data_IF_220879126284
#
_entry.id   IF_220879126284
#
_cell.length_a   1.000
_cell.length_b   1.000
_cell.length_c   1.000
_cell.angle_alpha   90.00
_cell.angle_beta   90.00
_cell.angle_gamma   90.00
#
_symmetry.space_group_name_H-M   'P 1'
#
loop_
_entity.id
_entity.type
_entity.pdbx_description
1 polymer ?
#
# COMPACT_ATOMS: atom_id res chain seq x y z
N UNK A 1 -45.52 11.21 17.10
CA UNK A 1 -45.13 12.29 17.57
C UNK A 1 -44.17 11.74 19.03
N UNK A 2 -43.09 11.69 18.98
CA UNK A 2 -42.02 12.39 18.43
C UNK A 2 -40.42 11.75 17.71
N UNK A 3 -39.88 11.72 17.27
CA UNK A 3 -38.52 11.49 16.50
C UNK A 3 -37.45 11.53 17.44
N UNK A 4 -36.32 10.71 17.91
CA UNK A 4 -34.93 11.45 18.41
C UNK A 4 -34.09 10.27 17.94
N UNK A 5 -33.45 10.24 16.69
CA UNK A 5 -32.38 9.33 16.24
C UNK A 5 -31.33 10.18 17.24
N UNK A 6 -30.81 9.40 18.34
CA UNK A 6 -29.86 10.15 18.63
C UNK A 6 -28.50 9.53 18.36
N UNK A 7 -27.64 9.30 17.05
CA UNK A 7 -26.33 8.90 17.31
C UNK A 7 -25.59 8.35 17.90
N UNK A 8 -25.28 7.09 17.61
CA UNK A 8 -23.93 6.56 18.29
C UNK A 8 -22.70 7.22 18.30
N UNK A 9 -22.11 8.48 19.04
CA UNK A 9 -21.01 9.03 18.73
C UNK A 9 -20.05 7.95 18.64
N UNK A 10 -19.59 7.90 17.31
CA UNK A 10 -17.96 7.57 16.61
C UNK A 10 -17.31 8.23 17.78
N UNK A 11 -17.01 7.42 18.71
CA UNK A 11 -15.63 7.77 18.99
C UNK A 11 -14.74 7.84 18.62
N UNK A 12 -14.52 9.34 18.63
CA UNK A 12 -13.19 9.57 18.00
C UNK A 12 -11.96 9.28 18.93
N UNK A 13 -11.26 8.09 18.64
CA UNK A 13 -10.11 7.25 19.11
C UNK A 13 -9.06 8.66 18.78
N UNK A 14 -8.59 9.30 19.67
CA UNK A 14 -7.84 10.61 19.62
C UNK A 14 -6.25 9.83 20.15
N UNK A 15 -5.73 9.23 19.46
CA UNK A 15 -4.38 8.41 19.77
C UNK A 15 -3.83 9.69 20.39
N UNK A 16 -3.51 8.94 21.64
CA UNK A 16 -2.19 9.89 22.01
C UNK A 16 -0.99 9.74 21.02
N UNK A 17 0.10 11.39 20.90
CA UNK A 17 1.23 11.40 20.29
C UNK A 17 2.37 10.47 20.56
N UNK A 18 2.18 9.84 21.97
CA UNK A 18 3.62 9.08 21.94
C UNK A 18 3.24 7.44 22.45
N UNK A 19 3.16 6.71 21.45
CA UNK A 19 3.31 4.96 21.47
C UNK A 19 3.68 4.37 20.36
N UNK A 20 4.96 4.67 20.14
CA UNK A 20 5.77 3.25 19.39
C UNK A 20 5.73 2.62 19.72
N UNK A 21 5.00 1.33 18.90
CA UNK A 21 4.91 -0.09 19.26
C UNK A 21 5.60 -0.59 18.85
N UNK A 22 6.81 -1.47 19.78
CA UNK A 22 8.17 -2.57 19.70
C UNK A 22 7.43 -3.42 19.08
N UNK A 23 7.10 -3.71 17.65
CA UNK A 23 7.22 -5.21 16.88
C UNK A 23 6.45 -5.27 15.65
N UNK A 24 7.05 -6.11 14.78
CA UNK A 24 7.09 -6.39 13.52
C UNK A 24 5.58 -6.23 12.44
N UNK A 25 4.59 -6.71 13.60
CA UNK A 25 3.47 -7.09 12.70
C UNK A 25 2.42 -6.03 13.12
N UNK A 26 2.92 -5.54 14.22
CA UNK A 26 2.07 -3.92 14.27
C UNK A 26 2.54 -2.85 13.01
N UNK A 27 3.61 -3.06 12.66
CA UNK A 27 3.99 -2.05 11.97
C UNK A 27 3.64 -2.04 10.37
N UNK A 28 3.15 -3.22 10.22
CA UNK A 28 2.91 -3.30 8.62
C UNK A 28 0.84 -2.81 8.42
N UNK A 29 0.19 -2.98 9.80
CA UNK A 29 -1.09 -2.73 10.04
C UNK A 29 -0.98 -1.07 10.16
N UNK A 30 -0.09 -0.47 10.99
CA UNK A 30 -0.32 0.72 11.00
C UNK A 30 -0.24 1.82 9.38
N UNK A 31 1.14 0.86 8.99
CA UNK A 31 0.83 1.48 7.63
C UNK A 31 -0.19 1.99 6.75
N UNK A 32 -0.96 0.89 6.52
CA UNK A 32 -1.59 0.67 5.94
C UNK A 32 -3.05 1.83 6.31
N UNK A 33 -3.42 1.75 7.67
CA UNK A 33 -3.66 2.42 8.37
C UNK A 33 -3.58 4.24 8.49
N UNK A 34 -2.15 4.04 8.22
CA UNK A 34 -1.90 5.86 7.74
C UNK A 34 -2.45 6.02 6.44
N UNK A 35 -2.05 5.15 5.20
CA UNK A 35 -2.33 5.48 3.56
C UNK A 35 -3.57 5.69 3.80
N UNK A 36 -4.62 4.76 4.27
CA UNK A 36 -5.78 4.83 4.00
C UNK A 36 -6.62 6.22 4.95
N UNK A 37 -5.72 7.01 5.62
CA UNK A 37 -6.14 8.48 6.14
C UNK A 37 -5.61 9.79 5.33
N UNK A 38 -4.07 9.21 4.93
CA UNK A 38 -3.78 10.45 3.09
C UNK A 38 -4.34 10.52 2.20
N UNK A 39 -4.51 8.69 1.54
CA UNK A 39 -5.08 8.72 0.20
C UNK A 39 -6.20 7.37 0.64
N UNK A 40 -7.39 7.75 0.83
CA UNK A 40 -8.34 6.39 0.61
C UNK A 40 -8.52 5.97 -0.76
N UNK A 41 -8.40 6.42 -1.38
CA UNK A 41 -8.20 6.09 -2.91
C UNK A 41 -6.98 5.38 -3.43
N UNK A 42 -5.91 4.99 -2.83
CA UNK A 42 -3.94 4.48 -3.08
C UNK A 42 -4.95 3.17 -3.56
N UNK A 43 -4.50 3.21 -4.89
CA UNK A 43 -4.13 1.94 -6.26
C UNK A 43 -3.07 0.66 -5.57
N UNK A 44 -3.02 -0.75 -5.26
CA UNK A 44 -2.22 -1.26 -4.74
C UNK A 44 -2.19 -2.23 -5.89
N UNK A 45 -1.34 -3.10 -5.88
CA UNK A 45 -0.72 -4.24 -6.29
C UNK A 45 -1.13 -5.64 -6.05
N UNK A 46 -2.30 -6.10 -6.30
CA UNK A 46 -2.32 -7.50 -5.74
C UNK A 46 -1.26 -8.35 -5.36
N UNK A 47 -1.00 -9.00 -4.46
CA UNK A 47 -0.33 -10.02 -4.44
C UNK A 47 1.13 -9.69 -4.16
N UNK A 48 1.05 -8.16 -3.87
CA UNK A 48 2.58 -7.88 -3.75
C UNK A 48 2.66 -7.26 -2.34
N UNK A 49 1.85 -7.37 -1.79
CA UNK A 49 2.14 -6.65 -0.36
C UNK A 49 3.26 -6.73 0.48
N UNK A 50 4.07 -8.46 0.08
CA UNK A 50 5.17 -7.78 1.00
C UNK A 50 6.70 -7.00 0.34
N UNK A 51 6.28 -6.27 -0.64
CA UNK A 51 7.62 -5.94 -1.91
C UNK A 51 6.75 -4.40 -0.96
N UNK A 52 6.05 -4.10 -1.03
CA UNK A 52 6.19 -2.40 -0.21
C UNK A 52 7.35 -1.72 0.56
N UNK A 53 7.55 -0.88 -0.08
CA UNK A 53 8.85 -0.30 0.64
C UNK A 53 7.72 1.03 1.73
N UNK A 54 6.97 1.44 1.33
CA UNK A 54 6.30 2.67 1.87
C UNK A 54 5.53 3.36 0.55
N UNK A 55 4.95 4.47 1.00
CA UNK A 55 4.34 5.24 -0.11
C UNK A 55 4.97 6.86 -0.22
N UNK A 56 4.73 7.47 -1.70
CA UNK A 56 5.16 8.48 -1.90
C UNK A 56 4.80 9.78 -2.36
N UNK A 57 4.74 10.87 -1.88
CA UNK A 57 3.88 12.27 -2.42
C UNK A 57 4.41 12.89 -3.00
N UNK A 58 3.92 13.57 -4.12
CA UNK A 58 3.91 14.76 -4.77
C UNK A 58 3.44 16.07 -4.24
N UNK A 59 4.02 17.13 -4.69
CA UNK A 59 3.50 18.73 -3.72
C UNK A 59 1.50 18.38 -4.53
N UNK A 60 0.41 18.94 -3.83
CA UNK A 60 -0.51 18.74 -4.20
C UNK A 60 -1.12 17.67 -4.96
N UNK A 61 -0.56 16.23 -4.66
CA UNK A 61 -1.34 14.65 -5.02
C UNK A 61 -1.18 14.14 -3.82
N UNK A 62 -2.47 13.41 -3.51
CA UNK A 62 -2.43 12.32 -2.27
C UNK A 62 -0.85 10.97 -2.72
N UNK A 63 -0.21 10.65 -1.62
CA UNK A 63 0.24 9.43 -1.94
C UNK A 63 0.01 8.36 -2.80
N UNK A 64 1.13 7.88 -3.29
CA UNK A 64 0.76 6.64 -3.87
C UNK A 64 2.08 5.30 -3.39
N UNK A 65 1.77 4.03 -3.45
CA UNK A 65 2.42 3.07 -2.90
C UNK A 65 3.19 2.99 -3.43
N UNK A 66 4.83 2.61 -2.76
CA UNK A 66 5.69 2.26 -3.57
C UNK A 66 6.37 1.26 -3.39
N UNK A 67 6.63 -0.07 -4.62
CA UNK A 67 7.06 -1.25 -4.40
C UNK A 67 8.41 -1.39 -4.81
N UNK A 68 8.85 -2.42 -4.49
CA UNK A 68 10.92 -2.64 -4.68
C UNK A 68 10.47 -3.82 -6.12
N UNK A 69 11.24 -3.42 -7.05
CA UNK A 69 10.95 -4.50 -8.23
C UNK A 69 12.45 -5.33 -7.59
N UNK A 70 12.98 -5.33 -7.30
CA UNK A 70 13.69 -6.63 -7.13
C UNK A 70 12.62 -7.72 -5.89
N UNK A 71 12.53 -7.01 -5.00
CA UNK A 71 11.03 -7.96 -4.24
C UNK A 71 10.18 -8.66 -5.04
N UNK A 72 9.49 -7.64 -5.97
CA UNK A 72 8.65 -8.21 -6.77
C UNK A 72 8.81 -9.43 -7.30
N UNK A 73 9.84 -9.25 -8.24
CA UNK A 73 10.64 -10.27 -9.18
C UNK A 73 11.32 -11.66 -8.11
N UNK A 74 11.94 -11.56 -6.58
CA UNK A 74 12.09 -12.37 -5.91
C UNK A 74 10.92 -13.12 -5.88
N UNK A 75 9.47 -12.38 -5.67
CA UNK A 75 8.69 -13.21 -4.60
C UNK A 75 7.74 -14.27 -6.15
N UNK A 76 7.44 -13.55 -7.17
CA UNK A 76 6.94 -14.08 -8.44
C UNK A 76 8.00 -15.99 -8.67
N UNK A 77 9.64 -15.53 -8.56
CA UNK A 77 10.27 -16.51 -8.34
C UNK A 77 9.96 -17.58 -7.19
N UNK A 78 10.09 -17.18 -6.02
CA UNK A 78 9.76 -17.95 -5.06
C UNK A 78 8.28 -18.76 -4.42
N UNK A 79 7.21 -17.39 -4.99
CA UNK A 79 5.77 -18.04 -4.73
C UNK A 79 5.13 -18.94 -5.65
N UNK A 80 5.27 -18.32 -7.17
CA UNK A 80 4.92 -18.51 -8.02
C UNK A 80 6.30 -19.67 -8.75
N UNK A 81 7.14 -19.61 -8.71
CA UNK A 81 7.54 -20.68 -9.30
C UNK A 81 8.40 -20.49 -10.67
N UNK A 82 8.23 -19.41 -10.80
CA UNK A 82 8.59 -18.49 -12.55
C UNK A 82 10.12 -18.56 -12.85
N UNK A 83 10.88 -18.98 -13.73
CA UNK A 83 12.21 -18.59 -14.00
C UNK A 83 11.95 -16.93 -14.06
N UNK A 84 13.18 -16.46 -14.20
CA UNK A 84 14.08 -14.77 -13.86
C UNK A 84 13.09 -14.68 -15.27
N UNK A 85 13.00 -14.87 -16.60
CA UNK A 85 12.38 -14.62 -16.88
C UNK A 85 11.28 -14.10 -17.74
N UNK A 86 10.26 -15.13 -17.14
CA UNK A 86 8.76 -15.35 -16.93
C UNK A 86 9.00 -14.32 -15.88
N UNK A 87 8.80 -14.50 -14.67
CA UNK A 87 9.07 -13.07 -14.23
C UNK A 87 8.84 -11.82 -14.35
N UNK A 88 10.06 -11.55 -14.92
CA UNK A 88 10.42 -10.06 -15.57
C UNK A 88 9.41 -9.77 -16.65
N UNK A 89 8.68 -10.80 -17.47
CA UNK A 89 8.12 -10.14 -18.58
C UNK A 89 6.57 -10.19 -17.75
N UNK A 90 6.40 -10.68 -17.00
CA UNK A 90 4.79 -10.65 -16.21
C UNK A 90 4.96 -9.76 -15.26
N UNK A 91 6.37 -9.19 -14.74
CA UNK A 91 6.35 -7.24 -14.22
C UNK A 91 6.06 -6.71 -15.57
N UNK A 92 6.69 -6.32 -16.10
CA UNK A 92 6.67 -5.66 -17.53
C UNK A 92 5.72 -5.42 -18.08
N UNK A 93 4.16 -6.52 -17.95
CA UNK A 93 2.95 -6.42 -18.86
C UNK A 93 2.10 -6.37 -17.91
N UNK A 94 2.25 -6.62 -16.91
CA UNK A 94 1.18 -6.78 -15.92
C UNK A 94 1.34 -5.40 -14.61
N UNK A 95 2.28 -5.51 -14.27
CA UNK A 95 2.86 -3.81 -13.45
C UNK A 95 3.06 -3.18 -14.12
N UNK A 96 4.56 -3.19 -14.51
CA UNK A 96 4.62 -1.82 -15.08
C UNK A 96 3.92 -0.93 -16.43
N UNK A 97 3.07 -1.82 -17.43
CA UNK A 97 2.41 -1.84 -18.16
C UNK A 97 0.96 -1.55 -17.64
N UNK A 98 0.46 -1.70 -16.45
CA UNK A 98 -0.86 -0.89 -15.65
C UNK A 98 -0.84 0.59 -15.54
N UNK A 99 -2.15 0.97 -15.64
CA UNK A 99 -2.14 2.50 -15.24
C UNK A 99 -3.74 1.85 -14.91
N UNK A 100 -4.15 2.32 -13.43
CA UNK A 100 -5.43 2.10 -12.64
C UNK A 100 -5.61 4.07 -12.57
N UNK A 101 -5.25 4.72 -13.00
CA UNK A 101 -5.72 6.17 -12.42
C UNK A 101 -4.68 7.17 -11.93
N UNK A 102 -4.91 7.94 -11.08
CA UNK A 102 -3.73 9.10 -10.53
C UNK A 102 -2.97 8.36 -9.55
N UNK A 103 -3.59 7.51 -8.97
CA UNK A 103 -3.28 6.35 -7.51
C UNK A 103 -2.64 5.34 -8.00
N UNK A 104 -1.96 5.45 -9.55
CA UNK A 104 -1.33 4.05 -10.09
C UNK A 104 0.25 3.94 -8.87
N UNK A 105 0.16 2.83 -8.51
CA UNK A 105 1.61 2.58 -7.54
C UNK A 105 2.74 2.86 -8.51
N UNK A 106 4.07 3.29 -7.53
CA UNK A 106 4.99 3.54 -8.71
C UNK A 106 6.36 2.35 -8.03
N UNK A 107 6.95 2.10 -8.73
CA UNK A 107 7.87 1.01 -8.56
C UNK A 107 9.17 1.73 -8.72
N UNK A 108 9.89 1.32 -7.41
CA UNK A 108 11.26 1.64 -7.26
C UNK A 108 12.08 0.52 -7.90
N UNK A 109 13.40 1.19 -8.08
CA UNK A 109 14.80 0.29 -8.76
C UNK A 109 15.41 0.63 -8.01
N UNK A 110 16.45 -0.25 -7.46
CA UNK A 110 17.66 0.32 -6.81
C UNK A 110 19.04 0.01 -7.50
N UNK A 111 20.01 0.72 -7.22
CA UNK A 111 21.25 0.87 -8.18
C UNK A 111 22.16 0.07 -7.70
#
# INVERSE_FOLDING_TARGET
MENELSTESEETIAMPTQMFPVGSDSDQEWFWIELAEVNPDAVTFDGFCDCVVGYASQFNKPPVVVYDYEMMLEQLMREDGMDYSDAYEYLSFNVEGLWAGEFTPMIMRKR
#
